data_IF_675250020583
#
_entry.id   IF_675250020583
#
_cell.length_a   1.000
_cell.length_b   1.000
_cell.length_c   1.000
_cell.angle_alpha   90.00
_cell.angle_beta   90.00
_cell.angle_gamma   90.00
#
_symmetry.space_group_name_H-M   'P 1'
#
loop_
_entity.id
_entity.type
_entity.pdbx_description
1 polymer ?
#
# COMPACT_ATOMS: atom_id res chain seq x y z
N UNK A 1 -5.03 -8.57 0.52
CA UNK A 1 -5.51 -10.18 0.50
C UNK A 1 -7.57 -10.06 -0.42
N UNK A 2 -8.24 -9.38 0.40
CA UNK A 2 -9.59 -8.99 -0.11
C UNK A 2 -9.11 -7.95 -1.09
N UNK A 3 -8.41 -6.94 -1.52
CA UNK A 3 -8.40 -6.03 -2.54
C UNK A 3 -7.80 -7.39 -3.65
N UNK A 4 -7.25 -8.78 -3.44
CA UNK A 4 -6.64 -9.52 -4.32
C UNK A 4 -7.51 -10.52 -5.02
N UNK A 5 -8.71 -10.48 -4.26
CA UNK A 5 -9.92 -11.55 -4.76
C UNK A 5 -11.10 -11.12 -5.57
N UNK A 6 -11.06 -9.34 -5.45
CA UNK A 6 -12.30 -8.83 -5.96
C UNK A 6 -11.60 -8.54 -7.66
N UNK A 7 -10.62 -8.25 -7.65
CA UNK A 7 -9.86 -8.31 -9.50
C UNK A 7 -10.04 -9.23 -10.68
N UNK A 8 -10.95 -10.10 -10.05
CA UNK A 8 -10.73 -11.05 -11.20
C UNK A 8 -12.01 -11.15 -11.84
N UNK A 9 -12.67 -10.38 -12.44
CA UNK A 9 -13.94 -9.96 -12.93
C UNK A 9 -13.57 -9.56 -14.16
N UNK A 10 -12.43 -8.70 -14.35
CA UNK A 10 -12.21 -8.03 -15.62
C UNK A 10 -10.48 -8.41 -16.62
N UNK A 11 -11.48 -9.45 -17.30
CA UNK A 11 -10.60 -10.10 -18.28
C UNK A 11 -9.02 -9.37 -18.29
N UNK A 12 -8.89 -7.83 -18.62
CA UNK A 12 -7.46 -7.29 -18.59
C UNK A 12 -6.55 -6.71 -17.02
N UNK A 13 -7.31 -7.35 -15.90
CA UNK A 13 -6.50 -7.11 -14.85
C UNK A 13 -5.83 -8.05 -13.87
N UNK A 14 -6.05 -9.88 -15.32
CA UNK A 14 -5.35 -11.12 -14.78
C UNK A 14 -3.82 -11.46 -14.61
N UNK A 15 -2.95 -9.80 -15.06
CA UNK A 15 -1.88 -10.49 -15.66
C UNK A 15 -0.77 -9.04 -14.43
N UNK A 16 -1.42 -7.76 -13.84
CA UNK A 16 -0.61 -6.67 -13.72
C UNK A 16 -0.52 -6.52 -12.27
N UNK A 17 -2.02 -6.49 -11.63
CA UNK A 17 -2.13 -6.02 -10.03
C UNK A 17 -1.64 -6.78 -9.10
N UNK A 18 -1.32 -8.28 -9.51
CA UNK A 18 -1.25 -9.11 -8.37
C UNK A 18 0.53 -8.95 -8.27
N UNK A 19 1.09 -8.78 -9.29
CA UNK A 19 2.32 -8.26 -9.33
C UNK A 19 3.28 -7.05 -8.45
N UNK A 20 2.54 -5.54 -8.59
CA UNK A 20 2.28 -4.58 -8.25
C UNK A 20 1.92 -4.60 -6.90
N UNK A 21 0.81 -5.12 -6.34
CA UNK A 21 0.56 -5.24 -4.90
C UNK A 21 1.36 -6.10 -4.40
N UNK A 22 2.28 -7.39 -4.79
CA UNK A 22 2.85 -8.40 -4.36
C UNK A 22 4.74 -7.46 -3.91
N UNK A 23 4.63 -6.71 -5.62
CA UNK A 23 6.43 -5.64 -5.10
C UNK A 23 6.09 -4.62 -4.04
N UNK A 24 4.78 -3.42 -4.48
CA UNK A 24 4.35 -3.51 -2.61
C UNK A 24 4.74 -3.90 -1.56
N UNK A 25 4.13 -4.87 -1.51
CA UNK A 25 4.00 -5.90 -0.61
C UNK A 25 5.62 -6.28 -0.26
N UNK A 26 6.55 -6.71 -1.12
CA UNK A 26 7.88 -7.64 -0.75
C UNK A 26 8.60 -6.54 -0.78
N UNK A 27 8.29 -4.89 -1.55
CA UNK A 27 9.48 -3.55 -1.02
C UNK A 27 9.13 -3.38 0.43
N UNK A 28 7.64 -3.43 0.74
CA UNK A 28 7.39 -2.99 2.28
C UNK A 28 8.34 -4.15 2.99
N UNK A 29 8.42 -5.45 3.17
CA UNK A 29 8.76 -6.52 3.86
C UNK A 29 10.10 -6.37 3.58
N UNK A 30 10.70 -6.08 2.74
CA UNK A 30 12.41 -6.02 2.29
C UNK A 30 13.09 -4.54 2.65
N UNK A 31 12.42 -3.76 3.34
CA UNK A 31 11.97 -2.47 3.84
C UNK A 31 11.99 -2.21 5.32
N UNK A 32 11.54 -3.44 5.62
CA UNK A 32 10.74 -3.63 7.44
C UNK A 32 11.80 -4.74 8.37
N UNK A 33 12.58 -5.29 7.17
CA UNK A 33 13.48 -6.40 7.34
C UNK A 33 14.99 -6.02 8.23
N UNK A 34 15.07 -4.82 9.01
CA UNK A 34 16.60 -4.66 9.49
C UNK A 34 15.76 -4.15 11.13
N UNK A 35 16.74 -4.61 12.41
CA UNK A 35 16.85 -5.22 13.22
C UNK A 35 16.03 -3.59 14.42
N UNK A 36 14.92 -4.11 15.52
CA UNK A 36 14.79 -3.22 16.27
C UNK A 36 15.12 -4.20 17.47
N UNK A 37 16.76 -4.11 18.04
CA UNK A 37 17.04 -4.86 19.12
C UNK A 37 17.14 -4.32 20.18
N UNK A 38 16.15 -4.97 21.28
CA UNK A 38 15.73 -4.96 22.91
C UNK A 38 16.50 -4.29 23.86
N UNK A 39 16.27 -3.70 24.94
CA UNK A 39 17.12 -3.83 26.29
C UNK A 39 16.89 -4.99 26.68
N UNK A 40 18.37 -5.65 26.98
CA UNK A 40 18.61 -7.19 28.17
C UNK A 40 17.30 -7.57 29.15
N UNK A 41 16.59 -8.67 28.64
CA UNK A 41 15.92 -9.36 29.64
C UNK A 41 14.80 -10.41 28.55
N UNK A 42 15.21 -12.06 28.96
CA UNK A 42 14.58 -12.87 28.22
C UNK A 42 14.65 -13.17 26.97
N UNK A 43 15.52 -14.31 26.79
CA UNK A 43 16.05 -14.40 25.24
C UNK A 43 15.45 -15.62 24.30
N UNK A 44 14.72 -16.39 25.09
CA UNK A 44 14.45 -17.65 24.84
C UNK A 44 13.44 -17.86 23.67
N UNK A 45 12.34 -17.57 24.68
CA UNK A 45 10.66 -17.58 23.78
C UNK A 45 10.26 -16.58 22.75
N UNK A 46 11.15 -15.36 22.92
CA UNK A 46 10.43 -14.35 21.87
C UNK A 46 11.08 -14.30 20.32
N UNK A 47 12.47 -15.19 20.73
CA UNK A 47 13.06 -15.54 19.23
C UNK A 47 12.44 -16.26 18.45
N UNK A 48 11.85 -17.40 18.98
CA UNK A 48 10.89 -17.80 18.49
C UNK A 48 9.68 -17.75 17.78
N UNK A 49 8.88 -16.96 18.07
CA UNK A 49 7.91 -16.16 17.83
C UNK A 49 7.87 -15.11 16.66
N UNK A 50 8.35 -14.37 16.98
CA UNK A 50 8.98 -13.28 16.12
C UNK A 50 9.79 -14.03 14.59
N UNK A 51 10.63 -14.51 14.73
CA UNK A 51 11.25 -15.38 13.52
C UNK A 51 10.03 -16.61 12.60
N UNK A 52 9.22 -17.17 13.62
CA UNK A 52 8.27 -18.13 12.77
C UNK A 52 6.99 -16.89 12.78
N UNK A 53 6.93 -16.10 13.42
CA UNK A 53 5.53 -15.11 12.44
C UNK A 53 6.21 -14.51 10.68
N UNK A 54 7.72 -14.48 11.00
CA UNK A 54 8.16 -13.75 9.57
C UNK A 54 8.36 -15.55 8.40
N UNK A 55 8.64 -15.59 8.90
CA UNK A 55 8.36 -17.17 8.57
C UNK A 55 6.72 -18.15 7.71
N UNK A 56 5.93 -17.64 8.92
CA UNK A 56 4.65 -18.00 8.63
C UNK A 56 4.43 -16.80 7.69
N UNK A 57 4.56 -15.42 7.40
CA UNK A 57 3.94 -14.55 6.53
C UNK A 57 4.81 -14.91 5.43
N UNK A 58 6.20 -14.98 5.59
CA UNK A 58 7.01 -15.29 4.12
C UNK A 58 6.33 -16.68 3.21
N UNK A 59 6.26 -17.48 4.36
CA UNK A 59 5.02 -18.90 3.49
C UNK A 59 4.05 -18.87 3.18
N UNK A 60 2.95 -17.62 3.82
CA UNK A 60 1.76 -17.37 3.19
C UNK A 60 1.62 -15.94 2.05
N UNK A 61 2.63 -15.53 2.01
CA UNK A 61 3.33 -14.78 0.87
C UNK A 61 3.24 -15.31 -0.39
N UNK A 62 4.45 -16.51 0.07
CA UNK A 62 4.78 -17.73 -1.30
C UNK A 62 4.12 -18.10 -1.63
N UNK A 63 3.17 -18.93 -0.92
CA UNK A 63 1.85 -19.55 -1.09
C UNK A 63 0.48 -18.92 -1.88
N UNK A 64 0.10 -17.39 -1.54
CA UNK A 64 -0.32 -16.50 -2.60
C UNK A 64 0.31 -16.42 -3.47
N UNK A 65 1.88 -16.00 -3.88
CA UNK A 65 2.60 -16.10 -5.26
C UNK A 65 2.24 -17.46 -5.96
N UNK A 66 2.32 -17.88 -5.45
CA UNK A 66 2.46 -19.60 -6.28
C UNK A 66 0.91 -19.53 -6.57
N UNK A 67 -0.01 -20.02 -5.56
CA UNK A 67 -1.42 -20.59 -6.55
C UNK A 67 -2.13 -19.48 -7.27
N UNK A 68 -1.68 -17.92 -6.92
CA UNK A 68 -1.77 -16.61 -8.00
C UNK A 68 -1.15 -17.08 -9.80
N UNK A 69 0.00 -17.63 -9.37
CA UNK A 69 0.82 -17.94 -10.44
C UNK A 69 0.32 -19.37 -11.08
N UNK A 70 -0.17 -19.89 -10.42
CA UNK A 70 -1.37 -21.47 -10.82
C UNK A 70 -2.15 -21.38 -11.27
N UNK A 71 -2.81 -19.73 -10.63
CA UNK A 71 -4.20 -19.56 -11.23
C UNK A 71 -4.22 -19.17 -12.63
N UNK A 72 -3.06 -18.16 -12.50
CA UNK A 72 -2.71 -17.16 -13.96
C UNK A 72 -2.87 -18.35 -15.44
N UNK A 73 -2.49 -20.15 -14.93
CA UNK A 73 -2.40 -21.30 -15.62
C UNK A 73 -3.17 -21.48 -16.00
N UNK A 74 -4.26 -21.82 -15.04
CA UNK A 74 -5.26 -22.47 -15.73
C UNK A 74 -6.36 -21.59 -15.11
N UNK A 75 -6.96 -20.81 -16.39
CA UNK A 75 -7.84 -20.16 -16.57
C UNK A 75 -9.29 -21.26 -16.99
N UNK A 76 -10.10 -21.23 -15.41
CA UNK A 76 -10.97 -21.40 -15.37
C UNK A 76 -11.38 -20.51 -14.42
N UNK A 77 -13.03 -20.41 -14.79
CA UNK A 77 -13.64 -18.78 -13.76
C UNK A 77 -14.17 -19.32 -12.60
N UNK A 78 -14.20 -20.75 -12.28
CA UNK A 78 -14.60 -21.67 -10.76
C UNK A 78 -13.45 -21.75 -10.54
N UNK A 79 -12.49 -22.35 -10.95
CA UNK A 79 -10.90 -21.91 -9.97
C UNK A 79 -9.97 -21.02 -9.86
N UNK A 80 -10.42 -19.62 -10.38
CA UNK A 80 -10.24 -18.25 -9.89
C UNK A 80 -10.81 -18.49 -8.63
N UNK A 81 -12.38 -18.50 -8.85
CA UNK A 81 -12.91 -17.53 -7.80
C UNK A 81 -12.54 -18.42 -6.85
N UNK A 82 -12.55 -19.91 -6.76
CA UNK A 82 -12.14 -20.88 -5.15
C UNK A 82 -11.01 -20.72 -5.29
N UNK A 83 -9.67 -20.31 -5.44
CA UNK A 83 -8.40 -19.41 -5.36
C UNK A 83 -8.82 -18.18 -4.61
N UNK A 84 -9.47 -17.14 -4.68
CA UNK A 84 -9.83 -16.50 -4.40
C UNK A 84 -10.97 -16.60 -2.75
N UNK A 85 -11.58 -17.50 -2.47
CA UNK A 85 -11.99 -17.78 -1.68
C UNK A 85 -11.04 -18.69 -0.69
N UNK A 86 -10.18 -19.36 -1.04
CA UNK A 86 -9.01 -19.81 -0.14
C UNK A 86 -8.18 -18.38 0.32
N UNK A 87 -7.90 -17.91 -0.01
CA UNK A 87 -7.25 -16.75 0.06
C UNK A 87 -7.78 -15.65 0.98
N UNK A 88 -9.18 -15.64 0.44
CA UNK A 88 -10.31 -14.72 1.49
C UNK A 88 -10.11 -15.59 3.18
N UNK A 89 -10.32 -16.75 2.99
CA UNK A 89 -9.63 -17.74 4.45
C UNK A 89 -8.83 -17.71 5.12
N UNK A 90 -7.72 -17.72 4.43
CA UNK A 90 -6.15 -17.58 5.06
C UNK A 90 -6.24 -16.73 5.31
N UNK A 91 -6.68 -15.17 4.51
CA UNK A 91 -6.52 -14.11 5.17
C UNK A 91 -6.74 -13.48 6.14
N UNK A 92 -7.98 -13.95 6.36
CA UNK A 92 -9.17 -14.02 7.64
C UNK A 92 -8.21 -14.41 8.92
N UNK A 93 -7.66 -16.26 8.80
CA UNK A 93 -7.27 -17.07 9.99
C UNK A 93 -5.96 -16.32 9.92
N UNK A 94 -5.08 -16.19 8.87
CA UNK A 94 -3.94 -15.50 9.50
C UNK A 94 -4.09 -13.84 10.62
N UNK A 95 -5.36 -13.06 9.83
CA UNK A 95 -5.53 -11.97 10.93
C UNK A 95 -5.74 -12.11 12.32
N UNK A 96 -7.12 -13.40 11.82
CA UNK A 96 -7.65 -13.52 13.70
C UNK A 96 -6.08 -14.32 13.97
N UNK A 97 -5.82 -15.09 13.83
CA UNK A 97 -4.14 -15.83 14.46
C UNK A 97 -3.07 -14.65 15.33
N UNK A 98 -3.50 -13.76 14.41
CA UNK A 98 -2.16 -12.39 14.54
C UNK A 98 -3.37 -11.73 15.38
N UNK A 99 -4.23 -11.42 15.42
CA UNK A 99 -5.37 -10.74 16.54
C UNK A 99 -5.50 -11.59 18.16
N UNK A 100 -5.51 -12.77 18.14
CA UNK A 100 -5.08 -13.45 19.47
C UNK A 100 -4.02 -13.73 19.93
N UNK A 101 -2.47 -13.49 19.06
CA UNK A 101 -1.54 -13.33 19.94
C UNK A 101 -0.80 -11.97 19.70
N UNK A 102 -1.74 -10.84 18.85
CA UNK A 102 -1.05 -9.61 19.27
C UNK A 102 -2.09 -8.71 20.53
N UNK A 103 -3.29 -9.17 20.65
CA UNK A 103 -4.33 -8.54 21.90
C UNK A 103 -4.66 -7.15 21.52
N UNK A 104 -4.27 -6.58 20.33
CA UNK A 104 -4.55 -5.03 19.88
C UNK A 104 -5.65 -5.35 19.38
N UNK A 105 -6.80 -4.97 19.70
CA UNK A 105 -7.97 -4.97 19.23
C UNK A 105 -7.91 -3.15 18.59
N UNK A 106 -7.46 -2.99 18.30
CA UNK A 106 -7.16 -0.98 17.53
C UNK A 106 -6.68 -1.19 16.40
N UNK A 107 -5.59 -1.88 16.39
CA UNK A 107 -4.94 -2.33 15.18
C UNK A 107 -5.63 -3.44 13.95
N UNK A 108 -6.18 -4.43 15.08
CA UNK A 108 -7.53 -5.29 14.25
C UNK A 108 -8.51 -4.74 13.60
N UNK A 109 -8.85 -3.59 14.26
CA UNK A 109 -10.22 -2.82 13.33
C UNK A 109 -9.80 -1.82 12.46
N UNK A 110 -8.59 -1.76 12.41
CA UNK A 110 -7.78 -0.56 11.25
C UNK A 110 -7.69 -1.83 9.99
N UNK A 111 -7.52 -3.28 10.15
CA UNK A 111 -6.30 -3.89 9.25
C UNK A 111 -8.51 -4.39 9.25
N UNK A 112 -9.31 -4.74 9.93
CA UNK A 112 -10.67 -4.58 8.87
C UNK A 112 -11.24 -3.76 8.13
N UNK A 113 -11.38 -2.61 8.54
CA UNK A 113 -11.64 -1.36 8.01
C UNK A 113 -10.79 -1.21 6.59
N UNK A 114 -9.85 -1.57 6.43
CA UNK A 114 -8.62 -1.71 5.46
C UNK A 114 -9.46 -2.99 4.24
N UNK A 115 -9.93 -3.76 4.73
CA UNK A 115 -10.74 -5.13 4.43
C UNK A 115 -11.54 -4.60 3.33
N UNK A 116 -12.64 -4.10 4.63
CA UNK A 116 -14.04 -3.41 4.38
C UNK A 116 -13.63 -2.25 2.80
N UNK A 117 -12.89 -1.72 2.82
CA UNK A 117 -12.53 -0.77 2.35
C UNK A 117 -12.09 -1.42 0.21
N UNK A 118 -11.41 -2.58 0.83
CA UNK A 118 -11.41 -3.44 -0.88
C UNK A 118 -12.51 -4.03 -1.19
N UNK A 119 -13.42 -4.73 -0.05
CA UNK A 119 -14.85 -5.34 -0.20
C UNK A 119 -15.37 -4.49 -1.06
N UNK A 120 -15.95 -3.29 -0.50
CA UNK A 120 -15.98 -2.33 -0.55
C UNK A 120 -16.31 -1.17 -2.39
N UNK A 121 -14.80 -1.75 -2.75
CA UNK A 121 -14.49 -1.29 -4.11
C UNK A 121 -15.38 -1.74 -4.95
N UNK A 122 -14.85 -3.21 -5.00
CA UNK A 122 -15.62 -3.50 -6.05
C UNK A 122 -16.44 -4.66 -5.83
N UNK A 123 -16.72 -5.54 -5.06
CA UNK A 123 -17.85 -5.92 -4.68
C UNK A 123 -19.59 -5.60 -4.54
N UNK A 124 -20.37 -6.38 -5.09
CA UNK A 124 -21.99 -5.93 -4.84
C UNK A 124 -22.48 -5.86 -3.35
N UNK A 125 -23.12 -5.08 -2.75
CA UNK A 125 -23.43 -4.17 -3.68
C UNK A 125 -23.25 -2.91 -4.49
N UNK A 126 -22.16 -2.86 -3.45
CA UNK A 126 -21.79 -1.16 -3.54
C UNK A 126 -20.69 -0.66 -4.80
N UNK A 127 -19.64 -1.81 -5.24
CA UNK A 127 -19.31 -1.65 -6.25
C UNK A 127 -18.38 0.01 -6.29
N UNK A 128 -18.22 0.37 -5.16
CA UNK A 128 -17.58 1.76 -5.52
C UNK A 128 -16.34 2.60 -6.37
N UNK A 129 -15.78 1.32 -7.06
CA UNK A 129 -14.88 1.78 -8.55
C UNK A 129 -15.42 1.82 -9.34
N UNK A 130 -16.46 1.74 -9.75
CA UNK A 130 -17.76 2.27 -11.02
C UNK A 130 -18.14 3.22 -10.53
N UNK A 131 -18.29 4.15 -9.24
CA UNK A 131 -18.45 5.14 -9.04
C UNK A 131 -17.37 6.55 -9.16
N UNK A 132 -15.75 6.09 -9.35
CA UNK A 132 -14.96 7.21 -9.35
C UNK A 132 -14.68 6.69 -7.64
N UNK A 133 -15.16 6.34 -7.08
CA UNK A 133 -14.40 6.81 -5.49
C UNK A 133 -13.04 5.75 -5.33
N UNK A 134 -12.56 5.27 -6.56
CA UNK A 134 -11.49 3.22 -6.37
C UNK A 134 -10.28 4.51 -5.47
N UNK A 135 -9.86 5.57 -5.89
CA UNK A 135 -8.98 6.47 -5.71
C UNK A 135 -8.98 6.44 -3.91
N UNK A 136 -9.82 7.34 -3.74
CA UNK A 136 -10.46 7.73 -2.20
C UNK A 136 -10.10 6.48 -0.94
N UNK A 137 -10.58 5.70 -1.77
CA UNK A 137 -10.99 3.70 -1.33
C UNK A 137 -9.19 3.39 -0.76
N UNK A 138 -8.53 3.34 -2.16
CA UNK A 138 -7.45 2.73 -2.07
C UNK A 138 -6.50 3.50 -1.05
N UNK A 139 -6.61 4.89 -1.16
CA UNK A 139 -5.57 6.09 -0.07
C UNK A 139 -6.23 5.46 1.20
N UNK A 140 -7.39 5.65 1.86
CA UNK A 140 -7.71 4.82 3.18
C UNK A 140 -7.65 3.62 3.78
N UNK A 141 -7.27 2.41 2.75
CA UNK A 141 -6.90 1.37 2.89
C UNK A 141 -5.60 0.90 3.72
N UNK A 142 -4.81 1.55 2.55
CA UNK A 142 -3.39 1.23 2.49
C UNK A 142 -2.34 2.13 3.39
N UNK A 143 -3.05 3.55 3.36
CA UNK A 143 -2.76 4.78 3.93
C UNK A 143 -2.69 4.20 5.35
N UNK A 144 -3.59 5.32 5.97
CA UNK A 144 -4.00 5.71 7.37
C UNK A 144 -4.76 4.05 8.31
N UNK A 145 -5.56 3.15 7.70
CA UNK A 145 -5.42 1.79 8.08
C UNK A 145 -4.70 0.71 7.91
N UNK A 146 -4.02 0.47 6.86
CA UNK A 146 -3.30 -0.76 6.40
C UNK A 146 -2.12 -0.65 7.21
N UNK A 147 -0.91 0.79 6.86
CA UNK A 147 -0.30 1.24 7.42
C UNK A 147 0.06 1.37 9.01
N UNK A 148 -1.05 2.13 9.80
CA UNK A 148 -1.17 2.22 11.11
C UNK A 148 -1.20 0.62 11.72
N UNK A 149 -2.60 0.11 11.26
CA UNK A 149 -2.67 -1.24 11.91
C UNK A 149 -1.31 -1.99 11.97
N UNK A 150 -0.57 -1.99 10.90
CA UNK A 150 0.77 -2.86 11.04
C UNK A 150 1.82 -1.97 11.88
N UNK A 151 1.71 -1.19 11.71
CA UNK A 151 2.46 -0.29 13.08
C UNK A 151 2.39 -0.73 13.91
N UNK A 152 0.91 -0.85 14.56
CA UNK A 152 0.37 -1.46 15.93
C UNK A 152 0.82 -3.10 16.37
N UNK A 153 0.93 -3.35 15.13
CA UNK A 153 1.20 -5.46 15.06
C UNK A 153 2.67 -5.14 15.53
N UNK A 154 3.18 -4.42 14.97
CA UNK A 154 4.99 -4.36 15.37
C UNK A 154 5.38 -3.60 16.94
N UNK A 155 4.26 -3.63 17.31
CA UNK A 155 4.53 -3.03 18.92
C UNK A 155 5.32 -4.53 19.54
N UNK A 156 6.20 -4.13 20.56
CA UNK A 156 6.99 -4.49 21.52
C UNK A 156 5.91 -5.39 22.43
N UNK A 157 5.55 -6.09 22.93
CA UNK A 157 4.47 -6.77 23.64
C UNK A 157 4.96 -6.79 25.29
N UNK A 158 5.97 -5.81 25.64
CA UNK A 158 6.36 -5.56 26.58
C UNK A 158 5.88 -4.46 27.80
N UNK A 159 4.70 -3.96 27.95
CA UNK A 159 3.57 -3.27 28.40
C UNK A 159 2.40 -3.38 28.16
N UNK A 160 1.57 -3.23 28.78
CA UNK A 160 -0.36 -2.92 28.52
C UNK A 160 -0.63 -1.86 27.76
N UNK A 161 0.56 -0.62 27.08
CA UNK A 161 0.70 0.48 26.58
C UNK A 161 0.83 0.36 25.31
N UNK A 162 -0.59 0.25 24.33
CA UNK A 162 -0.25 0.95 22.68
C UNK A 162 0.81 1.35 22.63
N UNK A 163 1.41 1.67 21.72
CA UNK A 163 2.48 2.28 20.53
C UNK A 163 1.85 3.84 20.25
N UNK A 164 2.07 4.94 20.87
CA UNK A 164 1.07 6.15 20.51
C UNK A 164 1.15 6.16 19.07
N UNK A 165 -0.07 6.60 18.70
CA UNK A 165 0.09 7.03 17.19
C UNK A 165 0.87 8.46 17.26
N UNK A 166 1.72 8.35 16.42
CA UNK A 166 2.48 9.56 16.67
C UNK A 166 2.54 10.08 15.19
N UNK A 167 2.76 11.97 15.25
CA UNK A 167 2.74 12.70 13.72
C UNK A 167 3.38 12.22 12.68
N UNK A 168 4.26 11.32 12.90
CA UNK A 168 5.29 11.00 12.19
C UNK A 168 4.87 9.30 11.49
N UNK A 169 4.31 8.61 12.37
CA UNK A 169 3.05 7.40 11.73
C UNK A 169 1.87 7.65 10.95
N UNK A 170 1.19 8.83 11.24
CA UNK A 170 0.68 9.51 10.51
C UNK A 170 0.95 10.03 8.93
N UNK A 171 1.48 10.78 9.12
CA UNK A 171 2.36 11.42 7.94
C UNK A 171 3.08 10.49 7.14
N UNK A 172 3.73 9.25 7.46
CA UNK A 172 3.82 8.84 6.54
C UNK A 172 2.80 7.17 6.09
N UNK A 173 2.07 7.31 6.57
CA UNK A 173 0.56 6.87 5.96
C UNK A 173 0.47 7.35 5.15
N UNK A 174 0.07 8.73 5.01
CA UNK A 174 -0.80 9.65 4.36
C UNK A 174 -0.16 9.39 2.95
N UNK A 175 1.49 9.92 2.93
CA UNK A 175 2.11 9.73 1.86
C UNK A 175 2.25 8.49 1.18
N UNK A 176 2.15 7.45 2.04
CA UNK A 176 2.04 5.76 1.26
C UNK A 176 1.10 5.52 1.26
N UNK A 177 -0.40 5.95 0.80
CA UNK A 177 -1.63 6.04 0.88
C UNK A 177 -1.80 6.88 -0.62
N UNK A 178 -1.65 8.01 -0.37
CA UNK A 178 -0.93 8.51 -1.77
C UNK A 178 -0.48 8.24 -2.78
N UNK A 179 0.73 7.64 -3.05
CA UNK A 179 1.41 7.27 -3.69
C UNK A 179 1.12 5.84 -4.56
N UNK A 180 -0.01 4.95 -3.36
CA UNK A 180 -0.53 4.37 -3.81
C UNK A 180 -1.57 4.09 -4.71
N UNK A 181 -2.69 5.54 -4.09
CA UNK A 181 -3.54 5.76 -5.04
C UNK A 181 -3.10 6.27 -5.98
N UNK A 182 -2.28 6.60 -6.84
CA UNK A 182 -1.93 7.47 -7.77
C UNK A 182 -1.50 6.42 -8.63
N UNK A 183 -1.03 5.04 -8.56
CA UNK A 183 -0.64 3.80 -9.09
C UNK A 183 -2.34 3.81 -9.45
N UNK A 184 -3.19 3.51 -8.86
CA UNK A 184 -4.53 3.27 -9.60
C UNK A 184 -4.98 4.03 -10.08
N UNK A 185 -4.88 5.47 -9.92
CA UNK A 185 -5.28 6.34 -11.15
C UNK A 185 -5.08 6.55 -12.39
N UNK A 186 -3.45 5.85 -12.26
CA UNK A 186 -2.66 5.93 -13.53
C UNK A 186 -2.88 4.69 -14.23
N UNK A 187 -3.34 3.44 -13.61
CA UNK A 187 -3.99 2.27 -14.16
C UNK A 187 -5.23 2.87 -15.10
N UNK A 188 -5.92 3.75 -15.15
CA UNK A 188 -7.09 3.93 -15.53
C UNK A 188 -6.79 4.23 -17.10
N UNK A 189 -5.70 4.90 -17.30
CA UNK A 189 -5.46 5.17 -18.71
C UNK A 189 -5.39 4.02 -19.99
N UNK A 190 -5.36 3.30 -19.47
CA UNK A 190 -5.05 2.03 -20.34
C UNK A 190 -6.41 1.54 -20.61
N UNK A 191 -7.54 2.12 -19.76
CA UNK A 191 -8.59 1.08 -19.58
C UNK A 191 -9.87 2.00 -19.84
N UNK A 192 -9.86 3.75 -20.14
CA UNK A 192 -11.08 4.42 -20.40
C UNK A 192 -12.12 3.37 -20.94
N UNK A 193 -11.75 3.29 -22.57
CA UNK A 193 -12.40 2.19 -23.26
C UNK A 193 -13.09 1.38 -23.04
N UNK A 194 -13.06 0.56 -21.99
CA UNK A 194 -13.30 -0.76 -21.09
C UNK A 194 -13.95 -0.41 -20.48
N UNK A 195 -13.74 0.33 -19.37
CA UNK A 195 -14.66 0.97 -18.49
C UNK A 195 -15.73 1.81 -18.82
N UNK A 196 -16.14 2.42 -19.97
CA UNK A 196 -17.02 2.89 -20.68
C UNK A 196 -18.12 1.88 -20.75
N UNK A 197 -17.39 0.79 -21.52
CA UNK A 197 -18.34 -0.46 -22.36
C UNK A 197 -18.92 -1.24 -21.23
N UNK A 198 -18.46 -1.17 -19.86
CA UNK A 198 -19.04 -1.89 -18.90
C UNK A 198 -19.46 -1.02 -17.83
N UNK A 199 -20.06 0.04 -18.60
CA UNK A 199 -20.54 1.02 -17.45
C UNK A 199 -20.27 1.82 -16.13
N UNK A 200 -18.77 1.41 -15.93
CA UNK A 200 -18.03 1.91 -14.64
C UNK A 200 -17.30 3.22 -15.06
N UNK A 201 -17.59 4.32 -14.50
CA UNK A 201 -17.47 5.27 -14.12
C UNK A 201 -16.28 6.15 -13.37
N UNK A 202 -15.41 5.73 -14.45
CA UNK A 202 -14.04 5.98 -13.59
C UNK A 202 -13.42 7.34 -13.75
N UNK A 203 -12.88 7.66 -13.01
CA UNK A 203 -12.05 9.36 -13.15
C UNK A 203 -11.76 9.64 -14.51
N UNK A 204 -11.22 8.86 -15.43
CA UNK A 204 -10.65 9.10 -16.35
C UNK A 204 -11.67 9.11 -17.69
N UNK A 205 -12.82 8.07 -17.04
CA UNK A 205 -13.87 8.34 -17.99
C UNK A 205 -14.62 9.18 -17.97
N UNK A 206 -14.31 10.27 -16.59
CA UNK A 206 -15.16 11.47 -16.39
C UNK A 206 -14.42 12.29 -17.33
N UNK A 207 -13.48 12.67 -16.63
CA UNK A 207 -11.93 13.69 -17.10
C UNK A 207 -11.68 13.69 -18.59
N UNK A 208 -11.37 12.73 -19.09
CA UNK A 208 -10.53 12.48 -20.35
C UNK A 208 -9.30 12.42 -19.58
N UNK A 209 -8.28 11.95 -21.13
CA UNK A 209 -6.94 11.43 -20.79
C UNK A 209 -6.13 12.91 -20.89
N UNK A 210 -6.12 13.54 -21.16
CA UNK A 210 -5.72 14.97 -21.21
C UNK A 210 -5.56 15.62 -20.04
N UNK A 211 -6.74 15.79 -19.61
CA UNK A 211 -7.59 16.55 -17.86
C UNK A 211 -6.77 15.95 -17.24
N UNK A 212 -6.76 14.21 -17.23
CA UNK A 212 -5.81 13.26 -16.72
C UNK A 212 -4.29 13.66 -16.46
N UNK A 213 -3.73 13.97 -17.27
CA UNK A 213 -2.44 13.89 -17.16
C UNK A 213 -2.26 14.94 -16.54
N UNK A 214 -2.59 16.05 -16.46
CA UNK A 214 -2.91 17.45 -15.79
C UNK A 214 -3.27 16.82 -14.19
N UNK A 215 -4.01 16.22 -13.94
CA UNK A 215 -4.18 15.45 -12.21
C UNK A 215 -2.96 14.78 -12.03
N UNK A 216 -2.35 13.89 -13.03
CA UNK A 216 -1.10 13.59 -12.45
C UNK A 216 -0.14 14.04 -12.32
N UNK A 217 0.33 15.31 -13.05
CA UNK A 217 1.56 16.94 -12.84
C UNK A 217 1.06 17.27 -11.05
N UNK A 218 -0.31 17.49 -11.36
CA UNK A 218 -0.74 18.14 -9.65
C UNK A 218 -0.57 17.18 -8.61
N UNK A 219 -1.41 15.83 -8.86
CA UNK A 219 -0.63 14.82 -7.47
C UNK A 219 1.21 14.70 -7.45
N UNK A 220 2.19 14.84 -8.15
CA UNK A 220 3.09 14.54 -8.10
C UNK A 220 3.69 16.04 -7.38
N UNK A 221 3.02 17.39 -7.95
CA UNK A 221 3.37 17.94 -7.14
C UNK A 221 2.98 18.05 -5.67
N UNK A 222 1.85 17.87 -5.37
CA UNK A 222 1.11 17.98 -4.50
C UNK A 222 2.15 16.83 -3.27
N UNK A 223 2.40 15.01 -3.53
CA UNK A 223 2.87 14.80 -3.27
C UNK A 223 4.49 15.11 -2.49
N UNK A 224 4.87 16.31 -3.13
CA UNK A 224 6.19 17.27 -2.85
C UNK A 224 6.25 18.23 -1.78
N UNK A 225 5.27 18.56 -2.02
CA UNK A 225 4.77 19.40 -1.59
C UNK A 225 4.21 19.07 0.32
N UNK A 226 3.17 18.19 -0.02
CA UNK A 226 3.24 17.54 1.25
C UNK A 226 4.07 17.14 1.90
N UNK A 227 5.34 16.24 1.30
CA UNK A 227 6.63 16.32 2.08
C UNK A 227 6.98 16.91 2.63
N UNK A 228 7.13 18.02 1.90
CA UNK A 228 8.01 19.47 2.34
C UNK A 228 7.19 20.28 3.94
N UNK A 229 5.70 20.11 3.81
CA UNK A 229 4.85 20.55 4.67
C UNK A 229 4.85 19.96 6.17
N UNK A 230 4.97 18.06 5.90
CA UNK A 230 5.45 17.62 7.17
C UNK A 230 6.66 17.59 7.93
N UNK A 231 7.76 17.80 6.71
CA UNK A 231 9.23 18.29 7.45
C UNK A 231 9.27 19.40 7.75
N UNK A 232 8.42 20.48 7.42
CA UNK A 232 8.21 21.56 8.39
C UNK A 232 7.50 21.85 9.77
N UNK A 233 6.43 21.25 9.73
CA UNK A 233 5.76 20.80 10.53
C UNK A 233 6.31 19.90 11.56
N UNK A 234 7.94 19.71 11.33
CA UNK A 234 8.55 18.65 12.26
C UNK A 234 8.05 17.14 12.39
N UNK A 235 6.90 16.82 12.08
CA UNK A 235 6.24 15.33 12.30
C UNK A 235 6.99 14.45 11.65
N UNK A 236 7.66 14.69 10.12
CA UNK A 236 8.34 14.00 9.94
C UNK A 236 10.04 14.55 10.12
N UNK A 237 11.36 13.35 10.30
CA UNK A 237 12.20 13.84 10.22
C UNK A 237 13.18 14.30 8.84
N UNK A 238 14.29 15.50 9.16
CA UNK A 238 14.84 16.19 8.34
C UNK A 238 15.31 14.95 6.90
N UNK A 239 15.74 13.71 7.78
CA UNK A 239 16.50 12.91 6.75
C UNK A 239 15.34 12.13 5.69
N UNK A 240 14.32 11.99 6.11
CA UNK A 240 13.10 11.53 5.41
C UNK A 240 12.93 12.44 4.05
N UNK A 241 12.74 13.98 4.36
CA UNK A 241 12.73 14.72 3.65
C UNK A 241 13.62 14.94 2.37
N UNK A 242 14.94 14.88 2.60
CA UNK A 242 16.15 14.62 2.44
C UNK A 242 16.45 13.65 1.37
N UNK A 243 16.11 12.32 1.84
CA UNK A 243 16.18 10.82 1.01
C UNK A 243 14.64 10.72 0.19
N UNK A 244 13.56 11.49 0.58
CA UNK A 244 12.32 11.16 -0.16
C UNK A 244 12.08 12.39 -1.37
N UNK A 245 13.41 13.56 -1.32
CA UNK A 245 13.18 14.63 -2.42
C UNK A 245 14.33 13.87 -3.34
N UNK A 246 15.14 12.79 -3.15
CA UNK A 246 15.78 12.16 -4.47
C UNK A 246 15.27 11.39 -5.25
N UNK A 247 14.03 11.11 -4.71
CA UNK A 247 12.92 10.65 -5.72
C UNK A 247 12.36 11.70 -6.67
N UNK A 248 12.62 12.63 -6.46
CA UNK A 248 11.96 13.83 -7.71
C UNK A 248 12.02 13.71 -8.89
N UNK A 249 12.98 13.30 -9.67
CA UNK A 249 13.40 12.85 -11.04
C UNK A 249 12.35 11.52 -11.42
N UNK A 250 12.40 10.17 -10.40
CA UNK A 250 11.93 9.42 -10.75
C UNK A 250 9.63 10.27 -11.04
N UNK A 251 9.33 10.61 -10.05
CA UNK A 251 8.23 11.78 -10.09
C UNK A 251 8.15 12.34 -11.66
N UNK A 252 9.62 13.33 -11.93
CA UNK A 252 9.04 14.06 -13.25
C UNK A 252 9.09 12.68 -14.28
N UNK A 253 9.66 11.97 -14.06
CA UNK A 253 9.60 10.55 -14.85
C UNK A 253 8.03 10.17 -15.42
N UNK A 254 7.22 10.29 -14.35
CA UNK A 254 5.89 9.69 -14.31
C UNK A 254 4.90 11.01 -14.84
N UNK A 255 5.94 11.94 -14.53
CA UNK A 255 4.73 13.47 -15.17
C UNK A 255 4.69 13.21 -16.67
N UNK A 256 6.31 13.58 -17.23
CA UNK A 256 7.17 13.79 -18.60
C UNK A 256 5.85 12.04 -19.46
N UNK A 257 5.97 11.23 -18.64
CA UNK A 257 5.80 10.37 -19.78
C UNK A 257 4.26 9.87 -19.81
N UNK A 258 3.10 10.67 -18.93
CA UNK A 258 2.29 10.01 -19.16
C UNK A 258 1.62 11.37 -20.04
N UNK A 259 2.45 13.09 -19.83
CA UNK A 259 1.52 13.84 -20.75
C UNK A 259 2.51 13.64 -22.13
N UNK A 260 2.99 13.00 -22.33
CA UNK A 260 3.72 12.82 -23.57
C UNK A 260 3.12 11.03 -24.30
N UNK A 261 1.94 10.42 -23.74
CA UNK A 261 1.27 9.46 -23.82
C UNK A 261 -0.11 9.23 -23.67
N UNK A 262 -0.28 10.26 -22.97
CA UNK A 262 -1.97 9.89 -22.53
C UNK A 262 -2.85 9.18 -23.41
N UNK A 263 -2.62 10.03 -24.89
CA UNK A 263 -3.26 9.77 -26.20
C UNK A 263 -3.20 7.97 -26.69
N UNK A 264 -1.48 7.75 -26.42
CA UNK A 264 -1.32 6.63 -27.28
C UNK A 264 -1.49 5.01 -26.23
N UNK A 265 -2.84 4.22 -26.87
CA UNK A 265 -3.14 3.34 -25.40
C UNK A 265 -1.81 2.22 -24.94
N UNK A 266 -1.54 2.08 -26.37
CA UNK A 266 0.10 0.89 -26.40
C UNK A 266 0.86 1.19 -25.65
N UNK A 267 1.67 2.31 -25.79
CA UNK A 267 2.60 3.32 -24.27
C UNK A 267 1.86 3.23 -22.80
N UNK A 268 1.23 3.75 -23.31
CA UNK A 268 0.57 4.61 -21.63
C UNK A 268 0.28 3.58 -20.60
N UNK A 269 -0.28 2.27 -21.03
CA UNK A 269 -0.26 1.04 -20.32
C UNK A 269 1.12 0.96 -19.10
N UNK A 270 2.19 1.87 -19.36
CA UNK A 270 3.24 2.02 -18.64
C UNK A 270 3.60 2.77 -17.68
N UNK A 271 2.27 3.51 -17.68
CA UNK A 271 2.09 4.55 -16.67
C UNK A 271 2.09 3.97 -15.57
N UNK A 272 1.43 3.29 -15.06
CA UNK A 272 0.91 2.50 -13.47
C UNK A 272 2.07 1.86 -13.37
N UNK A 273 3.38 1.39 -14.26
CA UNK A 273 4.91 0.96 -13.36
C UNK A 273 5.58 1.99 -13.03
N UNK A 274 6.10 3.20 -14.19
CA UNK A 274 6.22 4.49 -13.61
C UNK A 274 6.27 4.79 -11.91
N UNK A 275 4.58 4.99 -11.78
CA UNK A 275 4.21 5.33 -10.34
C UNK A 275 4.56 4.18 -9.27
N UNK A 276 4.54 2.89 -9.55
CA UNK A 276 5.07 1.48 -8.91
C UNK A 276 6.79 1.32 -8.51
N UNK A 277 7.05 2.02 -9.38
CA UNK A 277 8.89 2.36 -9.32
C UNK A 277 9.05 3.38 -8.47
N UNK A 278 8.08 4.70 -8.89
CA UNK A 278 8.20 5.61 -7.34
C UNK A 278 7.88 5.32 -5.77
N UNK A 279 6.77 4.25 -6.11
CA UNK A 279 5.79 4.21 -4.43
C UNK A 279 7.35 3.83 -3.89
N UNK A 280 8.07 2.65 -4.83
CA UNK A 280 8.89 1.41 -4.27
C UNK A 280 10.22 2.71 -3.72
N UNK A 281 10.89 3.28 -4.29
CA UNK A 281 11.69 4.26 -3.75
C UNK A 281 11.40 5.43 -3.37
N UNK A 282 10.03 5.84 -3.05
CA UNK A 282 9.54 7.08 -2.31
C UNK A 282 9.12 5.77 -0.97
N UNK A 283 9.20 5.18 -1.07
CA UNK A 283 9.02 3.84 0.60
C UNK A 283 10.20 3.63 0.83
N UNK A 284 10.68 3.01 0.00
CA UNK A 284 12.36 2.69 0.66
C UNK A 284 13.23 4.39 1.51
N UNK A 285 13.22 5.13 0.43
CA UNK A 285 13.51 6.66 0.91
C UNK A 285 12.62 6.52 2.17
N UNK A 286 12.01 6.91 2.62
CA UNK A 286 10.85 7.05 3.83
C UNK A 286 11.36 6.26 4.93
N UNK A 287 11.49 5.44 4.45
CA UNK A 287 12.25 3.95 6.12
C UNK A 287 13.78 4.39 6.02
N UNK A 288 14.39 4.01 5.03
CA UNK A 288 15.72 4.75 5.39
C UNK A 288 16.12 6.00 6.31
N UNK A 289 15.13 7.40 5.81
CA UNK A 289 15.23 7.89 6.46
C UNK A 289 14.98 7.92 8.11
N UNK A 290 13.90 7.30 8.23
CA UNK A 290 13.25 6.97 9.44
C UNK A 290 14.08 5.92 10.41
N UNK A 291 15.05 5.86 9.49
CA UNK A 291 16.56 4.58 10.24
C UNK A 291 17.50 5.57 10.94
N UNK A 292 17.88 6.47 9.21
CA UNK A 292 18.82 7.61 9.71
C UNK A 292 18.42 8.22 10.97
N UNK A 293 17.17 8.60 10.90
CA UNK A 293 16.56 9.76 12.09
C UNK A 293 16.99 9.14 13.30
N UNK A 294 16.57 7.73 13.85
CA UNK A 294 16.72 7.12 15.20
C UNK A 294 18.32 7.31 15.26
N UNK A 295 19.50 6.63 13.97
CA UNK A 295 20.90 6.97 14.61
C UNK A 295 21.66 8.00 14.99
N UNK A 296 20.82 9.27 14.32
CA UNK A 296 21.86 10.90 14.01
C UNK A 296 20.91 11.59 14.90
N UNK A 297 19.80 11.93 14.83
CA UNK A 297 19.35 12.76 15.71
C UNK A 297 18.90 12.01 16.96
N UNK A 298 19.71 11.95 17.98
CA UNK A 298 19.47 11.91 19.31
C UNK A 298 18.42 12.83 20.21
N UNK A 299 17.66 13.71 19.56
CA UNK A 299 16.71 14.89 19.82
C UNK A 299 15.54 14.24 19.26
N UNK A 300 14.96 13.32 17.99
CA UNK A 300 13.90 13.55 17.44
C UNK A 300 12.60 12.91 18.48
N UNK A 301 11.98 13.82 18.84
CA UNK A 301 10.81 13.08 19.94
C UNK A 301 9.79 13.34 19.25
N UNK A 302 9.09 12.04 18.42
CA UNK A 302 7.66 12.61 17.43
C UNK A 302 6.70 12.78 18.52
N UNK A 303 5.85 13.86 17.39
CA UNK A 303 4.28 14.36 18.06
C UNK A 303 3.43 13.46 18.57
N UNK A 304 2.87 13.54 19.73
CA UNK A 304 1.99 12.19 19.90
C UNK A 304 0.59 12.77 19.88
N UNK A 305 0.10 11.71 18.86
CA UNK A 305 -2.05 12.35 18.76
C UNK A 305 -2.79 11.74 19.14
N UNK A 306 -2.44 10.51 19.44
CA UNK A 306 -3.11 9.62 20.20
C UNK A 306 -2.41 8.52 21.17
N UNK A 307 -2.77 8.66 22.38
CA UNK A 307 -2.23 7.91 23.40
C UNK A 307 -2.98 6.01 23.32
#
# INVERSE_FOLDING_TARGET
MLILVSFTRSESFHLVLPDVVILSIKVRWSGIALPFHQPCGSHSTLLSSTSFHKQLVSSLVKLVYNTQKKARKNINRTGTLLAAYMFLVLGLIGLTWVSLEAGHLRAMLLLACAIICGYIYQCPPFRLSYHGLGEALCFAAFGPFATTGFYWLMGNNSSVNCLPLTGTVLCASLLVGFTTSLILFCSHFHQVEEDTTVGKISPLVRLGTEKGSSVVKVAITALYSLLLTFGLSRDLPSSCIILCLLTLPMGNRVVSFVDENHEDKRSIFMAKYYCVRLHALFGASLAAGLVIAKFVCKRYIPRLILA
#
